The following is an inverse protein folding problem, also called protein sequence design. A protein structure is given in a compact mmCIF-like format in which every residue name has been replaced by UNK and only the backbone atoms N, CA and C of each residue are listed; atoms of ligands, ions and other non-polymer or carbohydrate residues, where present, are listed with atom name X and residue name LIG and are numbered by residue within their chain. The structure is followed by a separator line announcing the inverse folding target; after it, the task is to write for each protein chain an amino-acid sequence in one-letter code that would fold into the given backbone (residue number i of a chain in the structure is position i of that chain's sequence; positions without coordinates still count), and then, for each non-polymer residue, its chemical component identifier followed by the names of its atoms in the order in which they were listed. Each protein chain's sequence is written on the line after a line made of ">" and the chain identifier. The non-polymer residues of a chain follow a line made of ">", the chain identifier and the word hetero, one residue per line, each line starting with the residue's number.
data_IF_481339450279
#
_entry.id   IF_481339450279
#
_cell.length_a   1.000
_cell.length_b   1.000
_cell.length_c   1.000
_cell.angle_alpha   90.00
_cell.angle_beta   90.00
_cell.angle_gamma   90.00
#
_symmetry.space_group_name_H-M   'P 1'
#
loop_
_entity.id
_entity.type
_entity.pdbx_description
1 polymer ?
#
# COMPACT_ATOMS: atom_id res chain seq x y z
N UNK A 1 6.36 4.40 -15.52
CA UNK A 1 5.76 4.78 -14.34
C UNK A 1 4.93 3.48 -14.72
N UNK A 2 4.95 2.52 -14.58
CA UNK A 2 3.78 1.65 -14.63
C UNK A 2 2.70 2.02 -13.72
N UNK A 3 1.38 3.01 -14.06
CA UNK A 3 0.69 2.90 -13.26
C UNK A 3 -0.45 1.60 -14.18
N UNK A 4 -0.60 0.64 -13.30
CA UNK A 4 -2.15 -0.06 -14.19
C UNK A 4 -3.19 0.50 -14.29
N UNK A 5 -3.15 0.74 -15.27
CA UNK A 5 -4.53 1.24 -16.62
C UNK A 5 -5.82 0.86 -15.79
N UNK A 6 -5.98 0.21 -14.51
CA UNK A 6 -7.08 0.00 -13.78
C UNK A 6 -7.37 1.19 -13.06
N UNK A 7 -8.77 2.05 -13.50
CA UNK A 7 -9.61 2.72 -13.00
C UNK A 7 -9.77 1.97 -11.07
N UNK A 8 -9.06 2.97 -10.07
CA UNK A 8 -9.54 2.42 -8.90
C UNK A 8 -11.09 2.52 -8.81
N UNK A 9 -11.86 1.42 -9.08
CA UNK A 9 -13.19 1.09 -8.58
C UNK A 9 -13.72 0.90 -7.32
N UNK A 10 -15.04 1.07 -7.18
CA UNK A 10 -16.13 0.99 -6.12
C UNK A 10 -15.52 -0.28 -5.58
N UNK A 11 -15.16 -1.65 -6.59
CA UNK A 11 -14.92 -3.23 -5.62
C UNK A 11 -13.64 -2.99 -5.69
N UNK A 12 -12.47 -2.82 -5.88
CA UNK A 12 -11.35 -2.11 -5.49
C UNK A 12 -11.33 -1.64 -3.95
N UNK A 13 -11.93 -0.37 -3.80
CA UNK A 13 -11.78 0.24 -2.80
C UNK A 13 -12.83 -0.73 -1.58
N UNK A 14 -14.10 -1.39 -1.35
CA UNK A 14 -14.17 -2.22 -0.78
C UNK A 14 -13.58 -3.06 -0.54
N UNK A 15 -12.60 -3.98 -1.62
CA UNK A 15 -12.06 -5.26 -1.30
C UNK A 15 -10.58 -4.92 -0.83
N UNK A 16 -9.91 -3.60 -0.44
CA UNK A 16 -8.86 -3.01 0.27
C UNK A 16 -9.26 -2.63 1.57
N UNK A 17 -10.53 -2.37 1.57
CA UNK A 17 -11.00 -2.20 2.97
C UNK A 17 -11.00 -3.26 3.78
N UNK A 18 -11.45 -4.26 3.42
CA UNK A 18 -11.92 -5.79 4.04
C UNK A 18 -10.49 -6.09 3.75
N UNK A 19 -9.24 -6.00 3.06
CA UNK A 19 -7.99 -6.72 3.39
C UNK A 19 -7.49 -6.44 4.69
N UNK A 20 -7.66 -5.00 5.07
CA UNK A 20 -6.99 -3.82 6.41
C UNK A 20 -8.23 -3.93 7.91
N UNK A 21 -9.30 -5.13 7.48
CA UNK A 21 -9.96 -5.40 8.53
C UNK A 21 -11.33 -4.03 8.64
N UNK A 22 -11.06 -3.52 7.74
CA UNK A 22 -12.49 -2.92 7.71
C UNK A 22 -13.78 -3.54 7.83
N UNK A 23 -15.04 -3.19 8.73
CA UNK A 23 -16.30 -4.11 8.93
C UNK A 23 -17.17 -2.91 7.64
N UNK A 24 -18.12 -3.53 7.15
CA UNK A 24 -19.35 -2.64 6.89
C UNK A 24 -19.57 -1.46 7.90
N UNK A 25 -20.13 -1.76 9.20
CA UNK A 25 -20.48 -0.24 10.16
C UNK A 25 -19.25 0.56 10.08
N UNK A 26 -17.77 0.37 10.25
CA UNK A 26 -17.24 1.03 10.22
C UNK A 26 -17.09 1.75 9.09
N UNK A 27 -17.17 1.39 7.89
CA UNK A 27 -17.12 2.24 6.62
C UNK A 27 -18.37 2.56 6.60
N UNK A 28 -19.44 2.98 7.20
CA UNK A 28 -20.91 3.07 7.03
C UNK A 28 -20.60 4.85 8.03
N UNK A 29 -19.60 4.57 8.98
CA UNK A 29 -19.65 5.65 10.27
C UNK A 29 -18.38 6.36 9.62
N UNK A 30 -17.70 6.08 8.51
CA UNK A 30 -16.80 6.44 8.38
C UNK A 30 -16.94 7.37 6.69
N UNK A 31 -16.51 8.70 6.44
CA UNK A 31 -16.14 9.41 5.50
C UNK A 31 -15.23 8.30 4.64
N UNK A 32 -15.18 8.61 3.01
CA UNK A 32 -14.07 8.16 1.98
C UNK A 32 -12.77 8.51 2.35
N UNK A 33 -12.83 9.56 2.49
CA UNK A 33 -10.95 10.36 3.34
C UNK A 33 -10.52 9.14 4.13
N UNK A 34 -11.51 8.99 5.64
CA UNK A 34 -11.10 8.23 6.93
C UNK A 34 -10.78 6.95 6.29
N UNK A 35 -11.27 6.19 5.24
CA UNK A 35 -11.31 5.01 5.24
C UNK A 35 -9.77 5.00 4.29
N UNK A 36 -9.39 5.92 3.19
CA UNK A 36 -8.31 5.79 2.70
C UNK A 36 -7.15 6.16 3.55
N UNK A 37 -7.27 7.51 4.28
CA UNK A 37 -6.58 7.36 5.40
C UNK A 37 -5.67 6.03 5.90
N UNK A 38 -6.96 5.56 6.51
CA UNK A 38 -7.11 4.14 7.55
C UNK A 38 -5.67 2.57 6.49
N UNK A 39 -6.50 3.27 5.20
CA UNK A 39 -5.92 2.00 4.29
C UNK A 39 -4.15 2.45 3.94
N UNK A 40 -4.04 3.73 4.42
CA UNK A 40 -2.75 4.19 4.14
C UNK A 40 -1.38 3.89 5.05
N UNK A 41 -2.43 4.35 6.48
CA UNK A 41 -2.05 3.45 7.31
C UNK A 41 -1.45 2.09 8.05
N UNK A 42 -2.51 1.43 7.74
CA UNK A 42 -2.46 0.00 7.54
C UNK A 42 -0.84 -0.07 6.71
N UNK A 43 -1.06 0.08 5.45
CA UNK A 43 0.00 -0.47 4.46
C UNK A 43 1.28 0.02 4.81
N UNK A 44 1.12 1.51 5.50
CA UNK A 44 2.78 1.72 5.73
C UNK A 44 3.11 1.10 6.93
N UNK A 45 2.39 0.76 7.98
CA UNK A 45 2.42 -0.27 9.04
C UNK A 45 2.66 -1.55 8.89
N UNK A 46 2.33 -2.32 7.60
CA UNK A 46 2.69 -3.31 7.14
C UNK A 46 4.02 -3.47 6.61
N UNK A 47 4.46 -2.75 5.89
CA UNK A 47 5.20 -2.35 4.73
C UNK A 47 6.66 -2.44 5.43
N UNK A 48 6.57 -1.92 6.90
CA UNK A 48 7.60 -1.88 7.62
C UNK A 48 7.83 -3.12 8.31
N UNK A 49 7.22 -4.25 8.16
CA UNK A 49 7.32 -5.47 8.76
C UNK A 49 8.01 -6.38 7.03
N UNK A 50 8.08 -5.56 6.05
CA UNK A 50 8.86 -6.49 4.75
C UNK A 50 9.60 -5.53 4.50
N UNK A 51 9.79 -3.99 4.98
CA UNK A 51 11.29 -3.36 4.19
C UNK A 51 12.60 -3.51 4.93
N UNK A 52 12.92 -5.06 4.94
CA UNK A 52 14.32 -5.83 4.38
C UNK A 52 14.43 -5.35 3.19
N UNK A 53 13.78 -4.69 2.05
CA UNK A 53 14.43 -4.34 1.40
C UNK A 53 14.77 -2.87 1.60
N UNK A 54 16.06 -2.88 2.28
CA UNK A 54 17.01 -1.60 2.68
C UNK A 54 17.05 -1.45 1.05
N UNK A 55 16.61 -0.22 0.46
CA UNK A 55 17.67 -0.30 -1.25
C UNK A 55 19.55 0.01 -0.86
N UNK A 56 20.41 -1.27 -1.05
CA UNK A 56 21.55 -1.46 -0.63
C UNK A 56 22.10 -0.65 -1.36
N UNK A 57 23.24 0.44 -1.19
CA UNK A 57 23.76 1.29 -2.10
C UNK A 57 25.08 0.68 -2.73
N UNK A 58 24.06 1.08 -4.31
CA UNK A 58 25.44 0.21 -5.13
C UNK A 58 26.95 0.49 -4.74
N UNK A 59 27.67 -0.42 -4.53
CA UNK A 59 29.14 -0.14 -4.02
C UNK A 59 30.03 -0.17 -5.76
N UNK A 60 31.65 0.21 -5.33
CA UNK A 60 32.35 0.13 -6.29
C UNK A 60 32.33 -1.43 -6.88
N UNK A 61 32.24 -2.35 -6.13
CA UNK A 61 32.04 -3.84 -6.77
C UNK A 61 30.94 -4.21 -8.03
N UNK A 62 29.87 -3.38 -7.74
CA UNK A 62 28.81 -3.61 -8.47
C UNK A 62 29.30 -2.94 -9.86
N UNK A 63 29.80 -2.04 -9.92
CA UNK A 63 30.57 -1.48 -11.02
C UNK A 63 31.45 -2.27 -11.80
N UNK A 64 32.34 -3.00 -10.80
CA UNK A 64 33.46 -3.45 -11.58
C UNK A 64 33.32 -4.72 -12.36
N UNK A 65 31.86 -4.95 -12.21
CA UNK A 65 31.51 -6.18 -12.70
C UNK A 65 30.33 -5.69 -14.32
N UNK A 66 30.50 -5.14 -14.98
CA UNK A 66 30.27 -4.76 -16.18
C UNK A 66 31.15 -4.53 -17.25
#
# INVERSE_FOLDING_TARGET
>A
MSGSDELFTEESFVYTCKQVGLTASEMDEMNIGQCLDYIQEWVDNNNKENSDKQATKANQGDFDSF
#
